data_IF_045153573833
#
_entry.id   IF_045153573833
#
_cell.length_a   1.000
_cell.length_b   1.000
_cell.length_c   1.000
_cell.angle_alpha   90.00
_cell.angle_beta   90.00
_cell.angle_gamma   90.00
#
_symmetry.space_group_name_H-M   'P 1'
#
loop_
_entity.id
_entity.type
_entity.pdbx_description
1 polymer ?
#
# COMPACT_ATOMS: atom_id res chain seq x y z
N UNK A 1 -38.37 12.74 -26.06
CA UNK A 1 -38.46 13.69 -27.57
C UNK A 1 -37.06 12.92 -27.69
N UNK A 2 -37.68 13.28 -29.04
CA UNK A 2 -36.73 12.33 -30.39
C UNK A 2 -35.59 13.35 -30.87
N UNK A 3 -34.41 12.30 -31.00
CA UNK A 3 -33.65 13.24 -31.57
C UNK A 3 -33.01 12.82 -32.77
N UNK A 4 -33.43 12.83 -33.88
CA UNK A 4 -32.48 12.12 -34.93
C UNK A 4 -31.58 12.30 -35.38
N UNK A 5 -30.52 11.72 -35.66
CA UNK A 5 -29.31 11.45 -36.04
C UNK A 5 -29.55 11.50 -37.80
N UNK A 6 -28.72 12.33 -38.52
CA UNK A 6 -28.75 12.18 -39.84
C UNK A 6 -27.82 11.56 -40.50
N UNK A 7 -28.29 10.22 -41.28
CA UNK A 7 -27.46 9.86 -42.08
C UNK A 7 -26.36 10.93 -43.14
N UNK A 8 -25.02 10.22 -43.15
CA UNK A 8 -24.24 11.15 -43.88
C UNK A 8 -24.16 10.17 -45.84
N UNK A 9 -23.96 11.28 -46.83
CA UNK A 9 -24.44 10.76 -47.76
C UNK A 9 -23.17 9.48 -48.30
N UNK A 10 -23.68 8.43 -48.79
CA UNK A 10 -23.10 7.86 -49.62
C UNK A 10 -21.70 8.18 -51.14
N UNK A 11 -20.52 8.30 -50.76
CA UNK A 11 -20.11 8.78 -52.12
C UNK A 11 -20.12 7.49 -53.19
N UNK A 12 -20.59 8.28 -54.23
CA UNK A 12 -20.55 7.20 -55.50
C UNK A 12 -18.67 6.91 -56.24
N UNK A 13 -18.73 5.68 -56.13
CA UNK A 13 -17.28 5.16 -56.33
C UNK A 13 -17.49 6.04 -58.16
N UNK A 14 -16.25 6.39 -58.49
CA UNK A 14 -16.05 6.90 -60.26
C UNK A 14 -15.90 5.85 -61.12
N UNK A 15 -16.32 5.43 -62.37
CA UNK A 15 -16.78 4.74 -63.24
C UNK A 15 -14.72 4.71 -63.47
N UNK A 16 -14.71 3.11 -63.85
CA UNK A 16 -13.26 3.24 -64.40
C UNK A 16 -13.74 3.29 -66.08
N UNK A 17 -12.35 3.65 -66.88
CA UNK A 17 -13.01 3.17 -67.85
C UNK A 17 -12.67 1.75 -68.73
N UNK A 18 -13.61 1.35 -69.61
CA UNK A 18 -13.39 0.20 -69.98
C UNK A 18 -12.45 0.39 -70.92
N UNK A 19 -11.30 -1.17 -70.62
CA UNK A 19 -10.16 -1.38 -71.45
C UNK A 19 -10.70 -2.04 -72.93
N UNK A 20 -10.90 -1.42 -74.32
CA UNK A 20 -11.28 -2.09 -75.38
C UNK A 20 -10.66 -3.48 -74.96
N UNK A 21 -11.86 -4.49 -75.27
CA UNK A 21 -11.86 -5.90 -75.49
C UNK A 21 -11.19 -6.16 -77.09
N UNK A 22 -10.07 -6.56 -77.25
CA UNK A 22 -9.39 -7.06 -78.47
C UNK A 22 -10.20 -8.40 -78.54
N UNK A 23 -10.93 -8.54 -79.56
CA UNK A 23 -11.64 -9.73 -79.98
C UNK A 23 -10.38 -10.58 -80.59
N UNK A 24 -10.30 -11.75 -80.28
CA UNK A 24 -9.47 -12.51 -80.49
C UNK A 24 -10.66 -13.76 -81.13
N UNK A 25 -10.47 -14.13 -82.45
CA UNK A 25 -11.26 -14.88 -82.68
C UNK A 25 -10.88 -16.33 -82.60
N UNK A 26 -11.48 -17.43 -82.28
CA UNK A 26 -11.44 -19.02 -82.25
C UNK A 26 -10.95 -19.45 -80.64
N UNK A 27 -11.73 -19.36 -79.79
CA UNK A 27 -11.98 -20.39 -78.34
C UNK A 27 -13.36 -20.77 -78.50
N UNK A 28 -13.17 -21.91 -79.04
CA UNK A 28 -14.07 -22.71 -79.19
C UNK A 28 -14.90 -23.63 -77.99
N UNK A 29 -14.66 -23.66 -76.58
CA UNK A 29 -15.29 -23.41 -75.45
C UNK A 29 -15.38 -22.89 -74.21
N UNK A 30 -15.12 -20.82 -74.39
CA UNK A 30 -15.19 -20.58 -73.59
C UNK A 30 -14.19 -20.44 -72.36
N UNK A 31 -13.79 -21.79 -72.39
CA UNK A 31 -12.09 -21.91 -70.92
C UNK A 31 -11.36 -20.47 -71.30
N UNK A 32 -11.30 -19.67 -69.88
CA UNK A 32 -10.01 -18.80 -69.36
C UNK A 32 -9.06 -19.95 -69.14
N UNK A 33 -8.04 -19.68 -69.31
CA UNK A 33 -6.68 -20.64 -68.95
C UNK A 33 -6.34 -19.43 -67.84
N UNK A 34 -6.79 -19.48 -67.04
CA UNK A 34 -5.60 -19.02 -65.75
C UNK A 34 -4.60 -19.33 -66.00
N UNK A 35 -3.65 -18.86 -66.12
CA UNK A 35 -1.97 -19.13 -66.17
C UNK A 35 -1.76 -19.65 -64.97
N UNK A 36 -1.19 -20.36 -64.93
CA UNK A 36 -0.30 -20.76 -63.07
C UNK A 36 0.63 -20.26 -62.89
N UNK A 37 0.73 -19.75 -61.23
CA UNK A 37 2.14 -19.09 -61.14
C UNK A 37 2.99 -19.95 -60.92
N UNK A 38 4.10 -19.20 -61.75
CA UNK A 38 5.61 -20.21 -62.12
C UNK A 38 5.69 -20.36 -60.61
N UNK A 39 6.28 -21.82 -60.02
CA UNK A 39 6.59 -22.42 -59.07
C UNK A 39 8.08 -21.23 -58.38
N UNK A 40 8.46 -20.63 -58.69
CA UNK A 40 9.54 -19.90 -58.23
C UNK A 40 9.41 -18.42 -57.54
N UNK A 41 8.13 -17.71 -58.23
CA UNK A 41 6.77 -16.34 -58.11
C UNK A 41 6.51 -17.01 -56.41
N UNK A 42 5.80 -18.35 -56.37
CA UNK A 42 4.98 -18.68 -55.12
C UNK A 42 5.72 -18.55 -54.17
N UNK A 43 7.24 -19.68 -54.05
CA UNK A 43 8.11 -19.74 -53.50
C UNK A 43 8.66 -18.61 -52.88
N UNK A 44 9.17 -17.07 -53.75
CA UNK A 44 9.69 -16.15 -53.56
C UNK A 44 8.48 -15.65 -52.60
N UNK A 45 7.63 -15.13 -52.90
CA UNK A 45 6.27 -14.47 -52.43
C UNK A 45 5.77 -15.35 -50.96
N UNK A 46 6.10 -16.40 -50.52
CA UNK A 46 6.00 -17.26 -49.58
C UNK A 46 7.39 -16.98 -48.59
N UNK A 47 8.48 -16.82 -49.05
CA UNK A 47 9.36 -16.53 -48.41
C UNK A 47 9.26 -15.50 -47.73
N UNK A 48 9.20 -13.98 -48.44
CA UNK A 48 8.68 -12.41 -47.65
C UNK A 48 7.43 -12.86 -46.73
N UNK A 49 6.59 -13.28 -47.38
CA UNK A 49 5.23 -13.39 -46.33
C UNK A 49 6.06 -14.32 -44.67
N UNK A 50 6.33 -15.29 -45.07
CA UNK A 50 7.04 -15.88 -43.63
C UNK A 50 8.12 -15.24 -42.75
N UNK A 51 8.56 -14.29 -43.27
CA UNK A 51 9.94 -13.41 -42.60
C UNK A 51 9.17 -12.20 -42.25
N UNK A 52 8.26 -11.92 -42.95
CA UNK A 52 7.37 -10.52 -42.23
C UNK A 52 6.04 -11.38 -41.59
N UNK A 53 5.86 -12.24 -41.37
CA UNK A 53 4.85 -13.24 -40.22
C UNK A 53 5.70 -13.07 -39.05
N UNK A 54 7.02 -13.80 -39.22
CA UNK A 54 7.85 -13.90 -38.07
C UNK A 54 8.54 -12.63 -37.08
N UNK A 55 8.34 -11.70 -37.85
CA UNK A 55 8.72 -9.78 -37.15
C UNK A 55 7.18 -9.72 -36.59
N UNK A 56 6.30 -9.98 -37.15
CA UNK A 56 5.24 -9.52 -36.77
C UNK A 56 4.61 -10.34 -35.49
N UNK A 57 5.02 -11.54 -35.27
CA UNK A 57 4.62 -12.70 -34.64
C UNK A 57 5.77 -11.98 -33.11
N UNK A 58 7.25 -11.59 -33.32
CA UNK A 58 8.13 -11.27 -32.70
C UNK A 58 7.59 -9.82 -32.01
N UNK A 59 7.14 -9.26 -32.51
CA UNK A 59 6.19 -7.66 -32.35
C UNK A 59 5.40 -7.52 -31.44
N UNK A 60 4.56 -9.07 -31.49
CA UNK A 60 3.25 -9.61 -30.60
C UNK A 60 3.58 -10.10 -29.01
N UNK A 61 4.30 -11.06 -29.16
CA UNK A 61 5.37 -11.74 -28.19
C UNK A 61 5.92 -10.58 -27.40
N UNK A 62 6.64 -9.44 -27.97
CA UNK A 62 7.79 -8.35 -27.09
C UNK A 62 6.29 -7.72 -26.55
N UNK A 63 5.46 -7.06 -27.54
CA UNK A 63 4.55 -6.40 -26.30
C UNK A 63 3.70 -7.03 -25.35
N UNK A 64 3.02 -8.26 -25.50
CA UNK A 64 2.69 -8.93 -24.34
C UNK A 64 3.80 -9.48 -23.14
N UNK A 65 5.33 -9.60 -23.70
CA UNK A 65 5.78 -9.90 -22.59
C UNK A 65 6.21 -8.57 -21.85
N UNK A 66 6.46 -7.11 -22.70
CA UNK A 66 6.42 -6.12 -22.24
C UNK A 66 5.95 -5.88 -20.60
N UNK A 67 4.64 -6.21 -20.25
CA UNK A 67 4.27 -5.24 -18.57
C UNK A 67 5.15 -6.69 -17.43
N UNK A 68 5.69 -8.24 -18.06
CA UNK A 68 5.72 -8.37 -17.39
C UNK A 68 7.51 -8.44 -16.82
N UNK A 69 8.22 -8.12 -18.11
CA UNK A 69 9.42 -7.41 -18.00
C UNK A 69 9.94 -5.80 -17.00
N UNK A 70 8.69 -5.27 -17.52
CA UNK A 70 8.72 -4.15 -16.98
C UNK A 70 8.15 -3.56 -15.48
N UNK A 71 7.49 -4.39 -14.99
CA UNK A 71 7.06 -5.47 -13.78
C UNK A 71 8.74 -5.54 -12.93
N UNK A 72 9.21 -6.63 -13.60
CA UNK A 72 10.55 -7.32 -13.12
C UNK A 72 11.74 -6.08 -12.82
N UNK A 73 11.40 -5.42 -14.01
CA UNK A 73 12.75 -3.85 -13.96
C UNK A 73 12.48 -2.93 -12.71
N UNK A 74 11.45 -2.92 -12.81
CA UNK A 74 10.91 -2.21 -11.52
C UNK A 74 11.46 -2.60 -10.24
N UNK A 75 10.92 -3.83 -10.35
CA UNK A 75 11.02 -4.22 -8.73
C UNK A 75 12.21 -4.91 -8.36
N UNK A 76 13.73 -5.03 -9.12
CA UNK A 76 14.29 -5.97 -8.94
C UNK A 76 15.62 -3.82 -9.48
N UNK A 77 15.41 -3.29 -10.42
CA UNK A 77 16.57 -2.36 -10.29
C UNK A 77 15.89 -0.98 -9.91
N UNK A 78 14.64 -0.72 -10.15
CA UNK A 78 14.00 0.85 -9.75
C UNK A 78 14.06 0.49 -8.93
N UNK A 79 13.69 -0.59 -7.35
CA UNK A 79 13.30 -0.71 -6.22
C UNK A 79 12.66 0.56 -5.63
N UNK A 80 11.71 1.15 -5.73
CA UNK A 80 11.29 2.55 -5.56
C UNK A 80 10.99 2.63 -3.77
N UNK A 81 12.22 3.16 -3.56
CA UNK A 81 12.72 3.08 -1.49
C UNK A 81 11.41 4.20 -0.88
N UNK A 82 10.36 4.70 -2.33
CA UNK A 82 9.30 5.81 -1.65
C UNK A 82 8.79 4.78 -0.33
N UNK A 83 8.94 5.05 0.69
CA UNK A 83 7.82 4.43 1.58
C UNK A 83 6.89 5.98 1.51
N UNK A 84 6.00 5.56 1.40
CA UNK A 84 4.62 6.53 1.49
C UNK A 84 3.99 6.62 2.85
N UNK A 85 4.66 6.49 3.75
CA UNK A 85 4.16 6.06 5.17
C UNK A 85 4.59 7.66 5.62
N UNK A 86 4.14 8.07 6.89
CA UNK A 86 4.12 9.45 8.06
C UNK A 86 5.40 8.36 8.89
N UNK A 87 4.83 7.54 9.53
CA UNK A 87 5.07 7.00 10.23
C UNK A 87 6.93 5.93 9.53
N UNK A 88 7.36 5.95 10.41
CA UNK A 88 8.93 4.97 10.27
C UNK A 88 9.01 3.86 10.51
N UNK A 89 9.31 3.15 9.24
CA UNK A 89 8.96 1.25 10.25
C UNK A 89 10.03 1.16 10.14
N UNK A 90 10.43 -0.05 11.40
CA UNK A 90 11.17 -0.71 12.34
C UNK A 90 11.60 -1.76 11.40
N UNK A 91 13.16 -1.81 10.92
CA UNK A 91 13.99 -3.09 10.75
C UNK A 91 14.83 -3.05 10.66
N UNK A 92 15.16 -4.04 11.79
CA UNK A 92 14.13 -6.01 11.92
C UNK A 92 12.99 -4.68 12.81
N UNK A 93 12.14 -5.63 13.03
CA UNK A 93 11.37 -5.39 14.33
C UNK A 93 11.41 -6.05 15.58
N UNK A 94 11.55 -5.60 16.46
CA UNK A 94 12.24 -5.79 17.64
C UNK A 94 10.25 -6.50 18.79
N UNK A 95 10.35 -8.05 19.25
CA UNK A 95 9.35 -8.19 20.16
C UNK A 95 9.08 -7.35 21.00
N UNK A 96 8.25 -7.67 21.86
CA UNK A 96 7.69 -7.44 23.59
C UNK A 96 8.90 -7.64 24.22
N UNK A 97 9.22 -7.77 25.39
CA UNK A 97 10.56 -7.94 25.83
C UNK A 97 9.69 -8.71 27.17
N UNK A 98 10.29 -9.76 27.55
CA UNK A 98 9.62 -10.62 28.85
C UNK A 98 9.87 -9.84 30.14
N UNK A 99 8.79 -8.41 30.33
CA UNK A 99 9.41 -7.58 31.73
C UNK A 99 7.90 -7.88 32.29
N UNK A 100 7.89 -7.77 33.45
CA UNK A 100 6.76 -7.48 34.50
C UNK A 100 6.68 -5.38 34.36
N UNK A 101 4.87 -5.62 33.87
CA UNK A 101 4.81 -3.77 34.64
C UNK A 101 3.76 -3.75 35.69
N UNK A 102 3.73 -2.36 36.10
CA UNK A 102 3.01 -2.01 37.33
C UNK A 102 1.62 -1.64 36.95
N UNK A 103 0.62 -1.69 37.33
CA UNK A 103 -0.71 -1.20 36.68
C UNK A 103 -0.98 0.02 38.03
N UNK A 104 -1.35 1.19 37.17
CA UNK A 104 -1.40 2.36 38.75
C UNK A 104 -2.60 1.85 39.69
N UNK A 105 -2.55 0.73 39.91
CA UNK A 105 -3.47 0.09 40.85
C UNK A 105 -2.67 -0.93 41.63
N UNK A 106 -1.40 -0.59 41.35
CA UNK A 106 -0.18 -1.31 41.91
C UNK A 106 -0.18 -2.69 41.80
N UNK A 107 -0.99 -3.77 40.95
CA UNK A 107 -0.65 -5.24 40.50
C UNK A 107 0.28 -5.13 39.25
N UNK A 108 0.84 -6.77 39.44
CA UNK A 108 2.01 -6.52 38.66
C UNK A 108 1.32 -7.21 37.50
N UNK A 109 1.30 -7.18 35.86
CA UNK A 109 1.17 -8.14 34.99
C UNK A 109 2.05 -7.82 33.99
N UNK A 110 2.22 -9.24 33.46
CA UNK A 110 3.32 -9.34 32.71
C UNK A 110 3.24 -8.76 31.27
N UNK A 111 4.19 -8.17 30.54
CA UNK A 111 3.95 -6.98 29.82
C UNK A 111 3.63 -7.45 28.54
N UNK A 112 3.81 -8.55 28.20
CA UNK A 112 3.53 -10.00 27.05
C UNK A 112 1.44 -9.83 27.40
N UNK A 113 1.36 -9.76 28.72
CA UNK A 113 -0.68 -9.51 28.33
C UNK A 113 -1.13 -8.20 27.37
N UNK A 114 -0.20 -7.75 26.90
CA UNK A 114 -0.65 -6.60 25.91
C UNK A 114 -0.93 -7.00 24.48
N UNK A 115 -0.43 -8.26 24.34
CA UNK A 115 -0.50 -9.20 23.12
C UNK A 115 -1.74 -9.12 22.47
N UNK A 116 -2.32 -9.39 21.44
CA UNK A 116 -3.42 -9.54 21.17
C UNK A 116 -4.03 -8.66 19.97
N UNK A 117 -3.83 -7.27 19.97
CA UNK A 117 -4.15 -5.88 20.04
C UNK A 117 -3.43 -5.48 19.41
N UNK A 118 -3.57 -4.46 18.40
CA UNK A 118 -2.71 -3.01 17.80
C UNK A 118 -2.57 -2.43 18.97
N UNK A 119 -1.57 -1.66 19.36
CA UNK A 119 -1.18 -0.74 20.14
C UNK A 119 -0.47 -0.03 19.34
N UNK A 120 -1.15 1.63 20.33
CA UNK A 120 -0.86 3.03 19.75
C UNK A 120 0.05 2.98 21.36
N UNK A 121 1.46 3.35 21.60
CA UNK A 121 2.25 3.28 22.55
C UNK A 121 2.76 4.56 22.69
N UNK A 122 2.46 5.28 23.71
CA UNK A 122 3.58 6.31 24.21
C UNK A 122 4.38 5.82 25.25
N UNK A 123 5.05 7.23 25.64
CA UNK A 123 6.31 7.15 26.67
C UNK A 123 6.24 8.23 27.11
N UNK A 124 6.44 8.28 28.36
CA UNK A 124 6.69 9.79 29.20
C UNK A 124 6.79 9.24 30.54
N UNK A 125 7.21 10.57 31.29
CA UNK A 125 6.87 10.49 32.75
C UNK A 125 5.87 10.41 33.36
N UNK A 126 5.91 9.79 34.64
CA UNK A 126 4.65 9.67 35.44
C UNK A 126 3.97 10.91 35.77
N UNK A 127 5.14 12.16 36.53
CA UNK A 127 4.55 13.78 36.64
C UNK A 127 3.59 14.05 35.46
N UNK A 128 3.91 13.71 33.81
CA UNK A 128 3.17 14.29 33.04
C UNK A 128 3.47 15.42 32.79
N UNK A 129 4.35 15.89 32.21
CA UNK A 129 4.33 17.48 32.17
C UNK A 129 3.13 18.26 31.07
N UNK A 130 3.08 19.35 30.57
CA UNK A 130 2.14 20.04 29.52
C UNK A 130 2.42 19.02 27.95
N UNK A 131 3.54 19.04 28.13
CA UNK A 131 3.68 18.41 26.64
C UNK A 131 3.41 16.56 26.70
N UNK A 132 3.60 15.58 27.80
CA UNK A 132 3.27 14.65 27.66
C UNK A 132 1.87 15.01 27.68
N UNK A 133 0.61 15.38 28.30
CA UNK A 133 -0.24 15.94 28.48
C UNK A 133 -0.73 16.10 26.78
N UNK A 134 -0.50 17.12 26.02
CA UNK A 134 -0.86 17.28 24.70
C UNK A 134 -0.78 15.96 23.74
N UNK A 135 0.37 15.23 24.29
CA UNK A 135 0.70 13.98 23.82
C UNK A 135 0.03 13.32 23.97
N UNK A 136 -0.40 12.58 25.34
CA UNK A 136 -1.83 11.75 25.58
C UNK A 136 -2.86 12.15 24.87
N UNK A 137 -3.35 13.35 25.05
CA UNK A 137 -4.45 13.79 24.07
C UNK A 137 -4.71 13.54 22.42
N UNK A 138 -3.44 13.86 21.82
CA UNK A 138 -3.56 13.70 20.43
C UNK A 138 -3.25 12.21 20.11
N UNK A 139 -2.53 11.03 21.03
CA UNK A 139 -2.98 9.81 20.99
C UNK A 139 -4.52 9.46 21.20
N UNK A 140 -5.05 10.15 22.06
CA UNK A 140 -6.74 9.65 22.18
C UNK A 140 -7.66 10.22 21.07
N UNK A 141 -7.25 11.00 20.45
CA UNK A 141 -7.47 12.16 19.53
C UNK A 141 -7.61 10.78 18.17
N UNK A 142 -6.00 10.27 17.90
CA UNK A 142 -5.53 10.36 16.74
C UNK A 142 -6.28 8.68 17.18
N UNK A 143 -6.33 7.53 18.15
CA UNK A 143 -7.39 6.62 18.21
C UNK A 143 -9.07 7.02 17.90
N UNK A 144 -9.45 7.79 18.58
CA UNK A 144 -10.94 8.13 18.38
C UNK A 144 -11.00 8.28 16.62
N UNK A 145 -10.41 9.31 15.72
CA UNK A 145 -10.48 9.55 14.66
C UNK A 145 -10.49 8.20 13.75
N UNK A 146 -10.40 6.99 14.38
CA UNK A 146 -10.26 5.79 13.79
C UNK A 146 -11.68 5.41 13.65
N UNK A 147 -12.86 5.93 13.99
CA UNK A 147 -14.44 5.68 14.18
C UNK A 147 -14.18 3.86 14.41
N UNK A 148 -14.70 2.90 13.85
CA UNK A 148 -15.38 1.64 14.18
C UNK A 148 -13.98 0.86 14.65
N UNK A 149 -12.76 1.55 13.30
CA UNK A 149 -11.91 0.28 13.81
C UNK A 149 -10.86 0.87 14.86
N UNK A 150 -11.30 2.13 15.77
CA UNK A 150 -10.83 2.11 17.34
C UNK A 150 -10.86 0.55 18.18
N UNK A 151 -11.66 -0.02 18.32
CA UNK A 151 -12.04 -1.42 18.86
C UNK A 151 -11.07 -2.44 18.62
N UNK A 152 -9.99 -2.02 17.71
CA UNK A 152 -8.69 -2.83 17.40
C UNK A 152 -7.67 -2.44 17.51
N UNK A 153 -7.17 -1.01 17.97
CA UNK A 153 -6.41 -0.50 18.64
C UNK A 153 -6.48 -0.17 20.16
N UNK A 154 -5.59 -0.80 20.94
CA UNK A 154 -5.48 0.08 22.18
C UNK A 154 -4.56 1.24 22.51
N UNK A 155 -5.16 1.91 23.30
CA UNK A 155 -4.07 3.18 23.35
C UNK A 155 -2.99 2.80 24.89
N UNK A 156 -2.09 3.02 24.92
CA UNK A 156 -1.18 2.12 26.09
C UNK A 156 -0.16 3.61 26.40
N UNK A 157 -0.28 4.22 27.64
CA UNK A 157 0.97 5.14 28.26
C UNK A 157 1.89 4.05 28.69
N UNK A 158 3.09 4.09 28.90
CA UNK A 158 3.92 3.44 29.71
C UNK A 158 4.58 4.95 30.38
N UNK A 159 4.10 4.61 31.71
CA UNK A 159 4.89 5.68 33.03
C UNK A 159 5.75 5.24 32.68
N UNK A 160 7.21 6.62 32.93
CA UNK A 160 8.30 5.95 33.95
C UNK A 160 8.45 6.78 34.67
N UNK A 161 9.34 6.31 35.27
CA UNK A 161 9.67 7.19 37.05
C UNK A 161 9.04 6.06 37.90
N UNK A 162 9.04 7.15 39.23
CA UNK A 162 8.25 6.65 40.67
C UNK A 162 7.38 7.26 41.32
N UNK A 163 6.81 8.34 40.33
CA UNK A 163 6.40 9.27 41.17
C UNK A 163 4.93 9.20 40.76
N UNK A 164 4.08 9.46 41.70
CA UNK A 164 2.21 9.27 41.45
C UNK A 164 2.02 10.28 40.18
N UNK A 165 1.00 9.14 39.37
CA UNK A 165 0.23 9.81 38.61
C UNK A 165 -1.01 10.91 38.82
N UNK A 166 -0.85 11.73 38.49
CA UNK A 166 -1.87 13.15 38.93
C UNK A 166 -3.28 12.86 38.25
N UNK A 167 -4.03 12.58 39.66
CA UNK A 167 -5.73 12.10 39.89
C UNK A 167 -6.21 12.29 38.35
N UNK A 168 -5.95 13.76 38.00
CA UNK A 168 -6.90 14.79 37.09
C UNK A 168 -6.69 14.04 35.98
N UNK A 169 -5.88 13.28 35.70
CA UNK A 169 -5.67 12.33 34.36
C UNK A 169 -6.64 11.27 33.77
N UNK A 170 -6.57 11.01 35.30
CA UNK A 170 -7.36 9.75 35.72
C UNK A 170 -8.53 9.31 34.76
N UNK A 171 -9.54 10.64 35.06
CA UNK A 171 -10.51 10.80 34.01
C UNK A 171 -10.29 10.75 32.35
N UNK A 172 -9.61 10.71 31.98
CA UNK A 172 -9.35 11.30 30.57
C UNK A 172 -8.82 10.01 30.40
N UNK A 173 -7.98 8.96 31.08
CA UNK A 173 -7.33 7.98 30.70
C UNK A 173 -8.29 6.59 31.30
N UNK A 174 -9.65 6.92 31.10
CA UNK A 174 -10.39 5.60 31.75
C UNK A 174 -10.44 4.44 30.34
N UNK A 175 -10.22 4.68 29.47
CA UNK A 175 -9.87 3.40 27.88
C UNK A 175 -8.61 3.32 28.13
N UNK A 176 -7.64 4.23 28.79
CA UNK A 176 -6.48 3.53 28.61
C UNK A 176 -5.79 2.58 29.38
N UNK A 177 -4.84 1.70 28.58
CA UNK A 177 -3.84 0.95 29.73
C UNK A 177 -2.71 1.39 29.88
N UNK A 178 -2.47 2.21 31.08
CA UNK A 178 -1.77 2.82 31.85
C UNK A 178 -0.48 1.95 32.64
N UNK A 179 0.75 1.74 32.85
CA UNK A 179 1.89 0.62 33.19
C UNK A 179 3.03 1.51 33.29
N UNK A 180 3.35 1.17 34.65
CA UNK A 180 4.61 1.75 35.17
C UNK A 180 5.78 0.61 34.57
N UNK A 181 6.73 1.50 33.95
CA UNK A 181 7.83 0.53 33.46
C UNK A 181 8.96 1.35 33.39
N UNK A 182 9.73 -0.05 33.96
CA UNK A 182 11.89 0.62 34.23
C UNK A 182 12.04 1.33 32.78
N UNK A 183 12.60 2.80 32.80
CA UNK A 183 12.89 3.82 31.74
C UNK A 183 14.16 2.65 30.89
N UNK A 184 14.78 2.24 31.56
CA UNK A 184 16.25 1.55 30.76
C UNK A 184 15.42 0.07 30.09
N UNK A 185 14.45 -0.62 30.78
CA UNK A 185 13.88 -1.52 30.04
C UNK A 185 13.26 -1.34 28.91
N UNK A 186 12.84 0.03 28.43
CA UNK A 186 12.11 0.30 27.59
C UNK A 186 12.59 1.14 26.62
N UNK A 187 14.08 1.82 26.95
CA UNK A 187 15.37 1.61 25.88
C UNK A 187 16.01 0.87 25.45
N UNK A 188 15.49 -0.49 25.95
CA UNK A 188 16.16 -1.41 25.55
C UNK A 188 15.63 -2.08 24.14
N UNK A 189 14.08 -1.93 24.55
CA UNK A 189 13.49 -2.27 23.25
C UNK A 189 12.73 -1.30 22.33
N UNK A 190 12.33 0.24 22.87
CA UNK A 190 12.02 0.88 21.93
C UNK A 190 13.39 2.30 21.86
N UNK A 191 13.23 2.77 20.79
CA UNK A 191 14.66 3.72 20.28
C UNK A 191 13.65 4.90 19.45
N UNK A 192 14.32 5.85 19.98
CA UNK A 192 13.59 7.21 19.40
C UNK A 192 14.62 7.22 17.89
N UNK A 193 14.15 8.57 17.60
CA UNK A 193 15.02 9.14 16.69
C UNK A 193 16.46 9.46 17.07
N UNK A 194 16.92 9.66 15.81
CA UNK A 194 18.29 10.37 16.14
C UNK A 194 18.22 11.70 16.80
N UNK A 195 19.03 12.15 17.92
CA UNK A 195 19.07 13.19 18.41
C UNK A 195 17.22 13.47 19.29
N UNK A 196 16.80 12.39 19.65
CA UNK A 196 15.57 12.31 19.73
C UNK A 196 15.07 11.70 21.17
N UNK A 197 14.44 12.00 22.30
CA UNK A 197 14.15 10.85 23.21
C UNK A 197 12.94 10.01 22.88
N UNK A 198 12.55 9.08 24.00
CA UNK A 198 11.42 7.93 23.61
C UNK A 198 9.87 8.69 23.90
N UNK A 199 10.10 9.94 24.88
CA UNK A 199 8.81 10.69 24.91
C UNK A 199 8.40 11.46 23.89
N UNK A 200 9.45 11.93 22.62
CA UNK A 200 8.53 12.54 21.60
C UNK A 200 7.93 11.89 20.67
N UNK A 201 8.13 10.89 20.68
CA UNK A 201 7.18 9.86 19.37
C UNK A 201 6.17 8.99 19.99
N UNK A 202 5.67 8.65 19.35
CA UNK A 202 4.28 7.78 19.30
C UNK A 202 4.92 6.08 18.49
N UNK A 203 4.52 5.13 18.89
CA UNK A 203 4.84 3.72 18.63
C UNK A 203 3.90 2.80 18.58
N UNK A 204 4.05 2.03 17.48
CA UNK A 204 2.87 0.80 16.98
C UNK A 204 3.14 -0.21 17.05
N UNK A 205 2.50 -1.10 18.03
CA UNK A 205 2.82 -2.58 17.78
C UNK A 205 1.86 -3.30 17.55
N UNK A 206 2.30 -4.42 16.66
CA UNK A 206 1.24 -5.10 16.12
C UNK A 206 1.08 -6.36 17.32
N UNK A 207 -0.44 -6.85 16.62
CA UNK A 207 -0.89 -7.92 17.97
C UNK A 207 0.03 -9.43 18.37
N UNK A 208 0.98 -9.31 17.64
CA UNK A 208 1.62 -10.30 17.86
C UNK A 208 2.97 -9.45 18.59
N UNK A 209 3.27 -8.93 19.05
CA UNK A 209 3.90 -7.92 19.81
C UNK A 209 5.02 -7.14 19.68
N UNK A 210 5.13 -7.24 17.88
CA UNK A 210 6.29 -6.49 17.54
C UNK A 210 6.44 -5.02 17.33
N UNK A 211 6.90 -4.46 17.35
CA UNK A 211 7.40 -3.02 17.45
C UNK A 211 7.69 -2.86 15.93
N UNK A 212 6.68 -2.30 15.11
CA UNK A 212 6.83 -2.18 13.85
C UNK A 212 6.73 -0.58 13.34
N UNK A 213 6.49 0.40 14.07
CA UNK A 213 6.59 1.59 13.36
C UNK A 213 6.50 2.73 14.27
N UNK A 214 7.43 3.70 14.10
CA UNK A 214 7.50 5.09 15.37
C UNK A 214 7.09 6.13 14.38
N UNK A 215 6.24 6.84 14.85
CA UNK A 215 5.60 8.44 14.16
C UNK A 215 6.56 9.16 14.63
N UNK A 216 7.17 10.25 13.98
CA UNK A 216 8.12 11.42 13.98
C UNK A 216 7.46 12.14 14.93
N UNK A 217 7.74 13.17 15.60
CA UNK A 217 7.70 14.37 16.81
C UNK A 217 6.94 15.13 16.06
N UNK A 218 5.80 15.03 16.53
CA UNK A 218 4.92 16.78 16.15
C UNK A 218 3.44 16.03 16.17
N UNK A 219 2.68 17.04 16.73
CA UNK A 219 1.71 17.19 17.69
C UNK A 219 0.61 18.07 16.50
N UNK A 220 1.10 18.27 15.43
CA UNK A 220 -0.36 18.90 14.65
C UNK A 220 -1.60 18.22 13.68
N UNK A 221 -2.40 19.13 13.42
CA UNK A 221 -2.91 18.48 12.60
C UNK A 221 -2.84 17.58 11.27
N UNK A 222 -1.66 18.27 10.79
CA UNK A 222 -1.38 17.71 9.50
C UNK A 222 -0.69 16.32 9.84
N UNK A 223 0.14 16.54 10.81
CA UNK A 223 0.56 15.14 11.48
C UNK A 223 -0.31 13.83 11.74
N UNK A 224 -1.15 14.39 12.45
CA UNK A 224 -2.60 13.61 13.12
C UNK A 224 -3.31 13.18 11.52
N UNK A 225 -3.64 13.78 10.70
CA UNK A 225 -3.90 13.05 9.33
C UNK A 225 -2.83 12.05 8.48
N UNK A 226 -1.83 12.26 8.80
CA UNK A 226 -0.98 11.48 8.01
C UNK A 226 -1.06 10.05 8.93
N UNK A 227 -0.76 10.52 10.61
CA UNK A 227 -0.51 8.97 11.15
C UNK A 227 -1.69 8.48 10.96
N UNK A 228 -3.10 8.93 10.85
CA UNK A 228 -4.51 8.52 10.82
C UNK A 228 -4.71 7.45 9.60
N UNK A 229 -3.99 7.92 8.65
CA UNK A 229 -3.78 7.46 6.89
C UNK A 229 -3.25 6.13 7.30
N UNK A 230 -2.05 6.48 8.25
CA UNK A 230 -1.07 4.87 7.83
C UNK A 230 -1.70 3.67 8.83
N UNK A 231 -2.53 4.01 10.05
CA UNK A 231 -2.84 3.70 10.73
C UNK A 231 -4.28 2.96 10.07
N UNK A 232 -5.04 3.25 10.08
CA UNK A 232 -5.99 3.53 8.30
C UNK A 232 -5.59 1.82 7.25
N UNK A 233 -4.44 2.09 6.93
CA UNK A 233 -3.81 1.44 6.29
C UNK A 233 -3.28 -0.06 6.87
N UNK A 234 -2.79 0.21 7.83
CA UNK A 234 -2.41 -1.10 8.82
C UNK A 234 -3.55 -1.57 9.33
N UNK A 235 -4.34 -1.44 9.75
CA UNK A 235 -5.89 -1.82 10.52
C UNK A 235 -6.44 -2.58 8.94
N UNK A 236 -6.76 -2.09 7.74
CA UNK A 236 -7.31 -2.45 7.02
C UNK A 236 -6.19 -3.82 6.25
N UNK A 237 -4.94 -3.67 6.21
CA UNK A 237 -3.91 -4.69 6.25
C UNK A 237 -4.25 -6.20 6.78
N UNK A 238 -4.50 -5.84 8.02
CA UNK A 238 -4.62 -7.01 9.20
C UNK A 238 -6.05 -7.16 9.13
N UNK A 239 -7.03 -7.35 8.58
CA UNK A 239 -8.14 -7.01 9.13
C UNK A 239 -8.63 -8.38 8.91
N UNK A 240 -7.95 -9.46 8.33
CA UNK A 240 -8.25 -10.94 7.96
C UNK A 240 -7.95 -12.06 9.13
N UNK A 241 -7.15 -11.31 9.69
CA UNK A 241 -6.49 -12.02 10.61
C UNK A 241 -6.07 -11.12 12.44
N UNK A 242 -7.12 -10.29 12.33
CA UNK A 242 -7.07 -9.39 13.72
C UNK A 242 -8.36 -8.98 13.81
N UNK A 243 -8.37 -9.85 15.06
CA UNK A 243 -10.01 -9.47 16.30
C UNK A 243 -10.18 -8.11 16.67
N UNK A 244 -11.33 -7.81 16.78
CA UNK A 244 -11.68 -6.56 17.43
C UNK A 244 -11.44 -7.10 19.19
N UNK A 245 -11.31 -6.27 20.08
CA UNK A 245 -11.53 -6.46 21.49
C UNK A 245 -10.86 -7.09 22.05
N UNK A 246 -10.48 -7.25 23.56
CA UNK A 246 -9.85 -7.99 24.40
C UNK A 246 -11.10 -8.42 25.61
#
# INVERSE_FOLDING_TARGET
MSGSKLSDPVSNPKPQPLAEQAQGEDAPLGLTVHSMPNPTEVVLADEKRTRSGRWKMLAVLLVCASPVIASYFTYYVVRPEGRRNHGELIDPQRTLPALEATKISGEKVPFNSLKGQWLLVSVADALCNETCQKHLYFQRQLRESLGKEKERIDWVWLATGDAPVDEKLLPAMSQATVLRVNEQSLSEWLQPAAGRQLPDHLYVVDPMGNWMMRFPPGIDLSAASKAKKDLDRLLRASSFWDTPGR
#
